data_IF_727119124554
#
_entry.id   IF_727119124554
#
_cell.length_a   1.000
_cell.length_b   1.000
_cell.length_c   1.000
_cell.angle_alpha   90.00
_cell.angle_beta   90.00
_cell.angle_gamma   90.00
#
_symmetry.space_group_name_H-M   'P 1'
#
loop_
_entity.id
_entity.type
_entity.pdbx_description
1 polymer ?
#
# COMPACT_ATOMS: atom_id res chain seq x y z
N UNK A 1 19.22 8.42 -9.59
CA UNK A 1 19.03 9.11 -8.41
C UNK A 1 17.38 9.04 -8.17
N UNK A 2 17.00 7.92 -6.70
CA UNK A 2 15.65 8.08 -7.21
C UNK A 2 15.02 9.43 -6.73
N UNK A 3 14.06 9.90 -7.01
CA UNK A 3 13.54 11.17 -6.61
C UNK A 3 12.85 11.12 -5.12
N UNK A 4 13.31 11.75 -4.18
CA UNK A 4 13.08 12.13 -2.83
C UNK A 4 11.48 12.22 -3.04
N UNK A 5 10.27 11.55 -2.23
CA UNK A 5 9.14 11.72 -2.14
C UNK A 5 8.79 13.15 -1.78
N UNK A 6 9.20 14.12 -0.92
CA UNK A 6 8.80 15.76 -0.76
C UNK A 6 8.96 16.36 -1.80
N UNK A 7 10.23 15.96 -3.31
CA UNK A 7 10.39 16.68 -4.66
C UNK A 7 9.13 16.96 -4.76
N UNK A 8 8.33 15.77 -5.04
CA UNK A 8 7.41 15.31 -5.88
C UNK A 8 5.91 16.59 -5.51
N UNK A 9 5.23 17.12 -6.12
CA UNK A 9 4.35 17.92 -5.73
C UNK A 9 2.98 17.14 -4.68
N UNK A 10 2.41 18.22 -3.84
CA UNK A 10 1.78 17.75 -2.71
C UNK A 10 0.51 17.14 -3.22
N UNK A 11 -0.17 17.19 -4.80
CA UNK A 11 -1.15 16.67 -5.16
C UNK A 11 -1.27 15.18 -5.54
N UNK A 12 0.43 14.80 -6.15
CA UNK A 12 0.72 14.32 -6.41
C UNK A 12 1.36 12.96 -5.31
N UNK A 13 1.78 14.04 -4.32
CA UNK A 13 2.12 12.79 -3.11
C UNK A 13 0.71 12.41 -2.17
N UNK A 14 -0.17 13.02 -2.15
CA UNK A 14 -1.89 12.78 -1.79
C UNK A 14 -2.30 11.87 -2.58
N UNK A 15 -2.13 11.80 -3.99
CA UNK A 15 -2.76 10.68 -4.94
C UNK A 15 -1.71 9.22 -4.48
N UNK A 16 -0.74 9.18 -4.24
CA UNK A 16 -0.01 8.30 -3.96
C UNK A 16 -0.57 7.42 -2.93
N UNK A 17 -0.33 8.10 -1.79
CA UNK A 17 -0.86 8.26 -0.69
C UNK A 17 -2.61 7.19 -0.62
N UNK A 18 -3.35 7.79 -1.20
CA UNK A 18 -4.30 7.20 -1.46
C UNK A 18 -4.52 6.23 -2.32
N UNK A 19 -3.84 6.22 -3.43
CA UNK A 19 -3.43 4.40 -4.05
C UNK A 19 -3.29 3.19 -3.11
N UNK A 20 -2.27 3.94 -1.94
CA UNK A 20 -1.55 2.91 -1.29
C UNK A 20 -2.88 2.71 0.05
N UNK A 21 -3.32 3.49 0.11
CA UNK A 21 -4.56 3.03 1.39
C UNK A 21 -5.27 1.91 0.32
N UNK A 22 -5.58 2.30 -0.82
CA UNK A 22 -6.78 1.50 -1.55
C UNK A 22 -6.22 -0.13 -2.07
N UNK A 23 -4.87 -0.18 -2.16
CA UNK A 23 -4.29 -0.94 -2.44
C UNK A 23 -4.46 -2.18 -1.18
N UNK A 24 -3.86 -1.38 0.30
CA UNK A 24 -3.92 -2.19 1.54
C UNK A 24 -5.62 -2.48 1.71
N UNK A 25 -6.75 -1.77 1.66
CA UNK A 25 -7.51 -2.56 2.13
C UNK A 25 -8.37 -3.45 1.43
N UNK A 26 -8.11 -3.67 0.03
CA UNK A 26 -8.16 -4.98 -0.63
C UNK A 26 -7.00 -6.00 -0.36
N UNK A 27 -5.92 -5.89 0.32
CA UNK A 27 -5.07 -6.67 0.60
C UNK A 27 -5.70 -7.09 2.43
N UNK A 28 -6.07 -6.34 3.04
CA UNK A 28 -6.77 -6.50 4.17
C UNK A 28 -7.82 -7.30 4.15
N UNK A 29 -8.78 -7.11 3.05
CA UNK A 29 -9.89 -7.82 2.55
C UNK A 29 -9.67 -9.27 2.84
N UNK A 30 -8.38 -9.76 1.41
CA UNK A 30 -8.11 -10.75 1.47
C UNK A 30 -7.44 -11.92 2.49
N UNK A 31 -6.81 -10.82 3.26
CA UNK A 31 -6.49 -11.46 4.74
C UNK A 31 -7.22 -11.62 5.71
N UNK A 32 -8.33 -10.77 5.90
CA UNK A 32 -9.64 -11.39 6.22
C UNK A 32 -10.44 -12.77 5.95
N UNK A 33 -10.20 -13.03 4.76
CA UNK A 33 -10.39 -14.00 4.13
C UNK A 33 -10.04 -15.27 4.22
N UNK A 34 -8.87 -15.16 4.21
CA UNK A 34 -7.73 -16.17 4.43
C UNK A 34 -7.36 -16.66 5.67
N UNK A 35 -8.47 -15.99 6.39
CA UNK A 35 -8.61 -16.20 7.89
C UNK A 35 -7.11 -16.09 8.95
N UNK A 36 -6.14 -15.25 7.98
CA UNK A 36 -4.45 -14.76 8.64
C UNK A 36 -4.68 -13.10 9.32
N UNK A 37 -5.19 -13.58 10.55
CA UNK A 37 -5.57 -12.32 11.65
C UNK A 37 -4.43 -11.49 11.92
N UNK A 38 -3.41 -12.01 11.95
CA UNK A 38 -1.87 -11.25 11.85
C UNK A 38 -1.74 -10.43 11.11
N UNK A 39 -1.75 -11.16 9.42
CA UNK A 39 -1.38 -10.09 8.87
C UNK A 39 -2.45 -8.90 7.90
N UNK A 40 -3.58 -9.55 8.86
CA UNK A 40 -4.93 -8.14 8.87
C UNK A 40 -4.55 -7.57 9.59
N UNK A 41 -4.14 -7.26 10.96
CA UNK A 41 -3.85 -6.18 11.84
C UNK A 41 -2.63 -5.58 11.68
N UNK A 42 -1.53 -6.33 10.92
CA UNK A 42 -0.31 -5.60 10.48
C UNK A 42 -0.79 -4.48 9.33
N UNK A 43 -1.86 -4.93 8.71
CA UNK A 43 -2.17 -3.97 7.12
C UNK A 43 -3.04 -2.68 7.66
N UNK A 44 -3.80 -3.38 8.86
CA UNK A 44 -4.53 -2.23 9.42
C UNK A 44 -3.76 -0.94 10.18
N UNK A 45 -2.46 -1.41 11.08
CA UNK A 45 -1.50 -0.64 11.75
C UNK A 45 -0.83 0.77 10.66
N UNK A 46 -0.75 0.13 9.24
CA UNK A 46 0.14 0.43 8.43
C UNK A 46 -0.85 1.88 7.58
N UNK A 47 -1.93 1.34 7.23
CA UNK A 47 -3.32 1.76 7.15
C UNK A 47 -3.21 2.83 8.01
N UNK A 48 -3.36 2.80 9.34
CA UNK A 48 -3.51 3.88 10.13
C UNK A 48 -2.39 5.01 9.91
N UNK A 49 -1.16 4.55 9.88
CA UNK A 49 -0.04 5.60 9.45
C UNK A 49 -0.12 6.16 8.25
N UNK A 50 -0.52 5.57 7.28
CA UNK A 50 -0.80 5.66 5.78
C UNK A 50 -1.98 7.54 6.13
N UNK A 51 -3.03 7.04 6.50
CA UNK A 51 -3.72 8.13 6.89
C UNK A 51 -3.64 9.52 7.88
N UNK A 52 -2.83 9.09 9.10
CA UNK A 52 -2.11 10.37 9.34
C UNK A 52 -0.82 10.81 8.75
N UNK A 53 -0.64 10.15 7.66
CA UNK A 53 0.30 11.02 6.90
C UNK A 53 -0.05 11.50 5.59
N UNK A 54 -1.47 11.24 5.25
CA UNK A 54 -1.95 11.90 4.08
C UNK A 54 -2.75 13.34 4.99
N UNK A 55 -3.13 13.18 6.14
CA UNK A 55 -3.15 14.11 7.44
C UNK A 55 -2.20 15.59 7.17
N UNK A 56 -0.89 14.78 7.57
CA UNK A 56 0.29 15.80 7.56
C UNK A 56 0.58 16.24 6.29
N UNK A 57 0.71 15.47 5.14
CA UNK A 57 0.56 16.16 3.75
C UNK A 57 -0.28 16.88 3.61
N UNK A 58 -1.12 16.89 3.68
CA UNK A 58 -2.31 18.39 3.71
C UNK A 58 -2.15 19.31 4.03
N UNK A 59 -1.28 18.93 5.71
CA UNK A 59 -0.66 19.75 6.45
C UNK A 59 0.21 20.48 6.20
N UNK A 60 1.29 20.14 5.02
CA UNK A 60 2.98 20.36 4.68
C UNK A 60 3.53 20.10 5.36
N UNK A 61 3.32 18.98 6.95
CA UNK A 61 4.51 18.36 7.18
C UNK A 61 4.58 17.16 6.85
N UNK A 62 6.04 16.93 6.27
CA UNK A 62 6.56 15.65 5.38
C UNK A 62 7.25 14.74 6.44
N UNK A 63 7.98 15.20 7.40
CA UNK A 63 8.93 14.26 8.05
C UNK A 63 8.64 13.02 8.00
N UNK A 64 7.66 12.71 8.29
CA UNK A 64 6.79 11.16 8.37
C UNK A 64 6.51 10.30 7.29
N UNK A 65 6.32 11.44 6.62
CA UNK A 65 5.59 10.51 5.31
C UNK A 65 6.36 9.63 4.35
N UNK A 66 7.62 9.99 4.25
CA UNK A 66 8.58 8.77 3.67
C UNK A 66 8.88 7.75 4.52
N UNK A 67 8.58 7.44 5.35
CA UNK A 67 8.47 6.22 6.17
C UNK A 67 7.00 5.67 6.51
N UNK A 68 5.97 6.49 6.20
CA UNK A 68 4.75 5.37 6.04
C UNK A 68 4.55 4.40 4.79
N UNK A 69 4.90 5.82 3.57
CA UNK A 69 5.19 5.93 2.33
C UNK A 69 5.83 3.61 2.38
N UNK A 70 7.38 4.21 2.56
CA UNK A 70 7.89 3.20 2.25
C UNK A 70 7.27 1.81 3.42
N UNK A 71 7.30 1.95 4.78
CA UNK A 71 6.36 0.46 5.39
C UNK A 71 5.48 -0.05 4.55
N UNK A 72 4.46 1.00 3.80
CA UNK A 72 3.43 0.32 3.09
C UNK A 72 4.20 -0.44 1.71
N UNK A 73 4.68 0.21 0.98
CA UNK A 73 5.48 -0.02 -0.43
C UNK A 73 5.90 -1.62 0.46
N UNK A 74 6.91 -1.80 1.00
CA UNK A 74 7.62 -3.00 0.96
C UNK A 74 6.45 -3.97 1.99
N UNK A 75 5.33 -3.76 2.82
CA UNK A 75 3.99 -4.32 3.25
C UNK A 75 3.58 -5.24 1.49
N UNK A 76 2.93 -4.31 0.54
CA UNK A 76 2.71 -4.52 -0.49
C UNK A 76 3.46 -5.52 -1.61
N UNK A 77 5.13 -5.09 -1.41
CA UNK A 77 6.31 -6.04 -2.12
C UNK A 77 5.91 -7.09 -1.58
N UNK A 78 6.03 -7.70 -0.28
CA UNK A 78 5.77 -8.47 0.47
C UNK A 78 4.07 -10.02 0.17
N UNK A 79 3.66 -8.56 -0.10
CA UNK A 79 2.08 -9.62 0.06
C UNK A 79 2.01 -9.94 -1.50
N UNK A 80 2.85 -9.03 -2.31
CA UNK A 80 2.84 -9.35 -4.17
C UNK A 80 3.78 -10.85 -4.33
N UNK A 81 4.61 -10.54 -3.38
CA UNK A 81 6.39 -12.10 -3.69
C UNK A 81 5.48 -13.37 -2.71
N UNK A 82 4.50 -12.77 -2.12
CA UNK A 82 4.10 -14.31 -1.21
C UNK A 82 2.55 -14.44 -2.26
N UNK A 83 2.35 -13.88 -3.33
CA UNK A 83 1.38 -14.34 -4.52
C UNK A 83 2.87 -15.55 -5.18
N UNK A 84 2.10 -16.57 -5.37
CA UNK A 84 2.97 -17.43 -6.24
C UNK A 84 1.78 -17.49 -7.79
N UNK A 85 1.71 -16.90 -8.35
CA UNK A 85 1.20 -16.91 -9.78
C UNK A 85 -0.50 -16.71 -9.41
N UNK A 86 -0.99 -15.21 -9.69
CA UNK A 86 -2.32 -14.71 -9.94
C UNK A 86 -2.22 -14.09 -11.26
N UNK A 87 -1.34 -14.50 -12.03
CA UNK A 87 -0.93 -13.74 -14.08
C UNK A 87 -0.08 -14.88 -14.52
N UNK A 88 -0.61 -16.04 -14.90
CA UNK A 88 -0.29 -16.72 -16.14
C UNK A 88 -0.96 -18.21 -16.34
N UNK A 89 -2.27 -18.11 -15.81
CA UNK A 89 -3.13 -19.65 -17.08
C UNK A 89 -4.19 -19.20 -16.74
N UNK A 90 -4.71 -17.66 -17.31
CA UNK A 90 -5.93 -17.21 -18.48
C UNK A 90 -5.66 -18.30 -19.71
N UNK A 91 -5.09 -19.36 -20.06
CA UNK A 91 -5.07 -20.18 -21.37
C UNK A 91 -6.39 -20.44 -21.26
N UNK A 92 -7.23 -19.90 -22.09
CA UNK A 92 -8.23 -20.21 -22.75
C UNK A 92 -8.30 -21.26 -23.59
N UNK A 93 -9.20 -22.51 -22.68
CA UNK A 93 -9.53 -23.28 -23.60
C UNK A 93 -11.06 -23.68 -23.28
N UNK A 94 -11.80 -22.76 -24.67
CA UNK A 94 -12.86 -22.58 -25.32
C UNK A 94 -12.34 -22.50 -26.44
N UNK A 95 -13.08 -24.34 -26.90
CA UNK A 95 -13.18 -24.78 -28.30
C UNK A 95 -13.65 -26.66 -28.03
#
# INVERSE_FOLDING_TARGET
MPVPFESIPQEERLTIVDLLIAHLAVASSNAATAGNASLHAEIGEISGQLKTCREQISASDTAFANLAVSAALRLLSRLQSRSPGATASARTDFC
#
